data_IF_148093272429
#
_entry.id   IF_148093272429
#
_cell.length_a   1.000
_cell.length_b   1.000
_cell.length_c   1.000
_cell.angle_alpha   90.00
_cell.angle_beta   90.00
_cell.angle_gamma   90.00
#
_symmetry.space_group_name_H-M   'P 1'
#
loop_
_entity.id
_entity.type
_entity.pdbx_description
1 polymer ?
#
# COMPACT_ATOMS: atom_id res chain seq x y z
N UNK A 1 -26.54 -17.27 17.78
CA UNK A 1 -27.51 -18.54 17.34
C UNK A 1 -28.26 -18.13 15.97
N UNK A 2 -27.67 -18.04 14.90
CA UNK A 2 -27.88 -17.76 13.47
C UNK A 2 -29.28 -19.13 13.08
N UNK A 3 -30.50 -18.82 13.08
CA UNK A 3 -31.46 -19.76 13.06
C UNK A 3 -31.48 -19.47 11.60
N UNK A 4 -30.75 -20.48 10.41
CA UNK A 4 -31.08 -20.56 9.42
C UNK A 4 -32.44 -20.85 8.86
N UNK A 5 -33.56 -19.79 8.12
CA UNK A 5 -34.79 -20.43 8.04
C UNK A 5 -34.92 -21.72 6.73
N UNK A 6 -33.97 -22.19 6.39
CA UNK A 6 -33.61 -22.91 4.68
C UNK A 6 -33.59 -24.51 5.84
N UNK A 7 -32.65 -24.44 6.97
CA UNK A 7 -32.51 -25.68 7.98
C UNK A 7 -34.26 -25.80 8.77
N UNK A 8 -34.52 -25.05 9.10
CA UNK A 8 -35.58 -25.16 9.74
C UNK A 8 -37.16 -25.91 8.68
N UNK A 9 -36.70 -25.75 7.28
CA UNK A 9 -37.47 -25.79 6.51
C UNK A 9 -37.35 -27.53 5.95
N UNK A 10 -35.91 -27.92 5.98
CA UNK A 10 -35.99 -29.31 5.79
C UNK A 10 -35.89 -30.13 6.67
N UNK A 11 -35.77 -29.79 7.99
CA UNK A 11 -36.44 -30.31 9.03
C UNK A 11 -38.08 -30.79 9.11
N UNK A 12 -38.60 -29.80 8.93
CA UNK A 12 -40.07 -29.38 8.93
C UNK A 12 -40.32 -30.72 7.28
N UNK A 13 -39.83 -31.04 6.41
CA UNK A 13 -40.28 -31.75 5.35
C UNK A 13 -39.74 -33.43 5.97
N UNK A 14 -39.05 -33.43 6.40
CA UNK A 14 -38.35 -34.50 6.85
C UNK A 14 -39.41 -34.77 8.08
N UNK A 15 -40.15 -33.85 8.99
CA UNK A 15 -41.02 -34.54 10.14
C UNK A 15 -42.57 -34.48 9.64
N UNK A 16 -42.72 -34.19 8.20
CA UNK A 16 -44.17 -34.55 7.32
C UNK A 16 -43.65 -35.93 6.38
N UNK A 17 -42.36 -36.65 6.48
CA UNK A 17 -42.25 -37.25 5.75
C UNK A 17 -41.84 -37.12 4.36
N UNK A 18 -42.10 -35.80 3.81
CA UNK A 18 -42.31 -35.68 2.71
C UNK A 18 -40.61 -35.59 1.97
N UNK A 19 -39.75 -36.08 2.60
CA UNK A 19 -38.23 -36.91 2.28
C UNK A 19 -37.74 -37.76 3.27
N UNK A 20 -37.01 -38.07 3.06
CA UNK A 20 -36.42 -39.38 3.77
C UNK A 20 -34.96 -38.55 4.43
N UNK A 21 -34.50 -39.60 5.41
CA UNK A 21 -33.36 -39.28 6.14
C UNK A 21 -31.75 -38.96 5.43
N UNK A 22 -31.74 -39.72 4.53
CA UNK A 22 -30.71 -39.78 3.51
C UNK A 22 -30.51 -38.25 2.69
N UNK A 23 -31.90 -37.81 2.11
CA UNK A 23 -31.85 -36.76 1.33
C UNK A 23 -31.71 -35.52 2.63
N UNK A 24 -32.18 -35.38 3.55
CA UNK A 24 -32.43 -34.15 4.63
C UNK A 24 -30.68 -34.29 4.77
N UNK A 25 -29.83 -35.58 5.14
CA UNK A 25 -28.62 -35.26 5.31
C UNK A 25 -28.63 -34.84 4.01
N UNK A 26 -28.18 -35.24 2.84
CA UNK A 26 -27.31 -34.63 2.11
C UNK A 26 -27.49 -32.74 1.49
N UNK A 27 -29.07 -32.43 2.19
CA UNK A 27 -29.05 -30.87 1.69
C UNK A 27 -28.37 -30.11 3.09
N UNK A 28 -28.79 -30.75 4.18
CA UNK A 28 -28.05 -29.73 5.18
C UNK A 28 -26.80 -29.69 5.13
N UNK A 29 -25.65 -31.28 4.34
CA UNK A 29 -24.55 -31.11 4.17
C UNK A 29 -24.12 -29.49 3.05
N UNK A 30 -24.95 -29.57 2.38
CA UNK A 30 -24.96 -28.32 0.80
C UNK A 30 -25.54 -27.64 2.00
N UNK A 31 -26.28 -27.50 2.77
CA UNK A 31 -25.92 -26.05 3.36
C UNK A 31 -24.78 -25.61 4.12
N UNK A 32 -24.38 -26.49 4.74
CA UNK A 32 -23.09 -26.60 5.73
C UNK A 32 -22.00 -26.11 5.01
N UNK A 33 -21.80 -26.56 3.47
CA UNK A 33 -20.99 -26.21 2.75
C UNK A 33 -21.12 -25.27 2.21
N UNK A 34 -21.97 -24.55 1.83
CA UNK A 34 -22.59 -23.14 1.21
C UNK A 34 -22.01 -21.88 2.22
N UNK A 35 -22.09 -22.52 3.95
CA UNK A 35 -21.60 -21.46 4.47
C UNK A 35 -20.37 -21.59 4.87
N UNK A 36 -19.72 -22.36 4.65
CA UNK A 36 -17.75 -22.31 4.46
C UNK A 36 -17.25 -21.81 3.30
N UNK A 37 -18.21 -21.76 2.30
CA UNK A 37 -18.03 -21.27 0.71
C UNK A 37 -17.74 -19.56 1.16
N UNK A 38 -16.16 -19.39 1.24
CA UNK A 38 -16.46 -17.79 1.77
C UNK A 38 -17.51 -16.76 0.89
N UNK A 39 -18.35 -16.38 1.51
CA UNK A 39 -19.15 -15.40 1.56
C UNK A 39 -18.24 -14.11 1.05
N UNK A 40 -18.21 -14.00 -0.05
CA UNK A 40 -17.42 -12.97 -0.60
C UNK A 40 -18.74 -11.80 -0.10
N UNK A 41 -17.72 -10.92 0.93
CA UNK A 41 -18.08 -9.66 2.43
C UNK A 41 -18.52 -8.38 0.76
N UNK A 42 -19.81 -8.07 1.46
CA UNK A 42 -20.40 -6.81 0.44
C UNK A 42 -20.23 -5.70 0.83
N UNK A 43 -18.27 -5.74 0.44
CA UNK A 43 -18.04 -4.21 0.82
C UNK A 43 -16.24 -4.43 -0.33
N UNK A 44 -16.18 -5.09 -1.30
CA UNK A 44 -14.79 -4.89 -2.20
C UNK A 44 -15.45 -4.08 -2.93
N UNK A 45 -14.51 -2.55 -2.78
CA UNK A 45 -14.35 -1.58 -3.28
C UNK A 45 -13.38 -1.91 -4.53
N UNK A 46 -14.36 -2.01 -5.55
CA UNK A 46 -13.74 -2.83 -6.86
C UNK A 46 -12.23 -1.80 -7.23
N UNK A 47 -10.76 -3.03 -6.49
CA UNK A 47 -9.49 -2.51 -6.50
C UNK A 47 -9.33 -3.03 -8.15
N UNK A 48 -8.55 -1.81 -8.65
CA UNK A 48 -8.37 -2.12 -10.01
C UNK A 48 -7.64 -3.05 -10.32
N UNK A 49 -8.11 -4.14 -10.93
CA UNK A 49 -7.37 -5.14 -11.60
C UNK A 49 -5.79 -4.78 -11.15
N UNK A 50 -5.10 -5.90 -10.39
CA UNK A 50 -3.06 -5.40 -10.31
C UNK A 50 -2.93 -5.78 -11.34
N UNK A 51 -2.03 -5.10 -12.55
CA UNK A 51 -1.70 -5.45 -13.68
C UNK A 51 -1.09 -6.58 -13.68
N UNK A 52 -0.84 -7.53 -15.04
CA UNK A 52 0.42 -9.01 -14.36
C UNK A 52 1.69 -8.80 -15.06
N UNK A 53 2.72 -9.42 -14.66
CA UNK A 53 4.06 -9.29 -15.03
C UNK A 53 4.59 -10.03 -16.40
N UNK A 54 3.83 -9.02 -17.33
CA UNK A 54 4.04 -9.76 -18.87
C UNK A 54 5.16 -9.47 -18.94
N UNK A 55 6.18 -8.29 -18.97
CA UNK A 55 6.84 -7.44 -19.61
C UNK A 55 6.54 -6.44 -20.56
N UNK A 56 6.87 -5.39 -20.69
CA UNK A 56 6.75 -5.22 -21.93
C UNK A 56 7.64 -4.44 -22.87
N UNK A 57 7.22 -4.34 -24.58
CA UNK A 57 8.87 -3.65 -25.49
C UNK A 57 10.13 -4.77 -25.37
N UNK A 58 9.46 -5.86 -24.66
CA UNK A 58 11.07 -7.13 -25.00
C UNK A 58 11.68 -6.99 -23.76
N UNK A 59 11.28 -6.18 -22.65
CA UNK A 59 11.77 -5.66 -21.13
C UNK A 59 10.73 -6.21 -20.50
N UNK A 60 11.55 -7.26 -19.74
CA UNK A 60 11.01 -7.79 -18.14
C UNK A 60 11.59 -6.93 -17.02
N UNK A 61 12.34 -6.43 -17.13
CA UNK A 61 12.99 -5.79 -15.38
C UNK A 61 13.98 -4.42 -15.66
N UNK A 62 13.39 -3.64 -15.17
CA UNK A 62 14.15 -2.42 -14.97
C UNK A 62 14.94 -2.04 -13.59
N UNK A 63 16.21 -1.77 -14.17
CA UNK A 63 16.86 -1.91 -12.57
C UNK A 63 17.83 -0.75 -12.31
N UNK A 64 17.47 0.37 -11.89
CA UNK A 64 17.83 1.45 -11.28
C UNK A 64 18.90 1.70 -10.12
N UNK A 65 19.82 2.43 -10.59
CA UNK A 65 21.01 2.28 -9.50
C UNK A 65 20.93 4.09 -9.01
N UNK A 66 21.26 4.42 -8.25
CA UNK A 66 21.28 5.69 -7.96
C UNK A 66 22.49 5.97 -6.59
N UNK A 67 22.68 7.09 -6.61
CA UNK A 67 23.18 7.24 -5.24
C UNK A 67 23.21 8.84 -5.21
N UNK A 68 23.13 9.32 -3.86
CA UNK A 68 22.79 10.42 -3.46
C UNK A 68 21.57 11.24 -4.37
N UNK A 69 21.00 10.67 -4.34
CA UNK A 69 19.34 11.22 -5.84
C UNK A 69 18.09 11.25 -5.06
N UNK A 70 17.30 11.87 -4.76
CA UNK A 70 15.72 11.69 -4.95
C UNK A 70 15.46 11.20 -6.20
N UNK A 71 15.27 9.77 -6.17
CA UNK A 71 14.41 9.14 -6.77
C UNK A 71 12.83 8.72 -7.13
N UNK A 72 12.06 9.45 -7.96
CA UNK A 72 10.26 9.00 -8.07
C UNK A 72 10.05 7.79 -9.34
N UNK A 73 9.36 6.63 -8.72
CA UNK A 73 9.11 5.58 -9.89
C UNK A 73 7.62 5.89 -10.32
N UNK A 74 7.11 5.98 -10.81
CA UNK A 74 5.41 6.33 -11.74
C UNK A 74 5.32 5.45 -12.65
N UNK A 75 4.48 4.30 -12.21
CA UNK A 75 3.68 3.03 -13.34
C UNK A 75 2.78 3.96 -13.92
N UNK A 76 3.06 3.74 -15.29
CA UNK A 76 2.48 4.36 -16.00
C UNK A 76 2.03 3.46 -17.35
N UNK A 77 0.77 2.93 -17.54
CA UNK A 77 0.37 2.02 -19.21
C UNK A 77 0.42 2.75 -20.32
N UNK A 78 0.28 4.48 -20.14
CA UNK A 78 0.44 4.96 -21.47
C UNK A 78 2.35 5.14 -21.89
N UNK A 79 3.03 4.51 -20.99
CA UNK A 79 4.53 4.20 -21.74
C UNK A 79 4.75 2.70 -21.68
N UNK A 80 5.45 2.39 -23.00
CA UNK A 80 5.49 1.45 -23.50
C UNK A 80 6.35 0.22 -23.00
N UNK A 81 7.80 1.27 -22.10
CA UNK A 81 8.87 0.68 -21.57
C UNK A 81 9.31 1.27 -20.34
N UNK A 82 9.99 2.17 -20.72
CA UNK A 82 10.27 3.20 -19.86
C UNK A 82 10.97 4.43 -20.08
N UNK A 83 10.13 5.74 -19.50
CA UNK A 83 10.96 6.97 -19.71
C UNK A 83 11.29 7.43 -18.91
N UNK A 84 12.43 8.02 -18.93
CA UNK A 84 13.38 8.41 -17.66
C UNK A 84 13.41 10.00 -17.84
N UNK A 85 13.36 11.15 -16.62
CA UNK A 85 13.73 12.26 -16.47
C UNK A 85 14.83 12.59 -15.49
N UNK A 86 15.56 13.40 -15.73
CA UNK A 86 16.77 13.98 -14.82
C UNK A 86 18.22 13.57 -15.03
N UNK A 87 19.29 13.87 -14.54
CA UNK A 87 20.46 13.41 -15.71
C UNK A 87 20.62 11.76 -15.17
N UNK A 88 20.81 10.98 -15.91
CA UNK A 88 21.15 9.49 -15.77
C UNK A 88 21.70 9.34 -17.11
N UNK A 89 22.29 8.24 -17.62
CA UNK A 89 22.75 7.24 -18.19
C UNK A 89 22.06 5.58 -18.17
N UNK A 90 21.17 4.91 -19.40
CA UNK A 90 20.59 4.13 -19.42
C UNK A 90 21.55 3.18 -20.56
N UNK A 91 21.70 1.79 -20.20
CA UNK A 91 22.03 0.61 -20.96
C UNK A 91 21.05 -0.17 -20.61
N UNK A 92 20.78 -0.81 -21.89
CA UNK A 92 20.15 -2.21 -22.61
C UNK A 92 20.84 -3.42 -22.15
N UNK A 93 20.36 -4.23 -21.58
CA UNK A 93 20.66 -5.65 -21.30
C UNK A 93 19.58 -6.60 -22.10
N UNK A 94 20.00 -7.76 -22.47
CA UNK A 94 19.12 -8.81 -23.18
C UNK A 94 17.70 -8.70 -23.06
N UNK A 95 17.42 -8.75 -21.98
CA UNK A 95 15.66 -8.95 -21.09
C UNK A 95 15.57 -7.65 -19.81
N UNK A 96 16.25 -6.55 -19.97
CA UNK A 96 16.69 -5.96 -18.73
C UNK A 96 16.85 -4.43 -19.20
N UNK A 97 16.70 -3.42 -18.56
CA UNK A 97 16.81 -2.02 -19.04
C UNK A 97 17.78 -1.26 -17.81
N UNK A 98 18.94 -0.78 -17.74
CA UNK A 98 19.44 -0.38 -16.44
C UNK A 98 19.54 1.02 -16.65
N UNK A 99 19.28 1.79 -15.60
CA UNK A 99 19.66 3.04 -15.58
C UNK A 99 20.17 3.29 -14.42
N UNK A 100 21.06 3.93 -14.40
CA UNK A 100 22.57 4.42 -13.39
C UNK A 100 22.27 6.49 -13.58
N UNK A 101 22.36 6.66 -12.41
CA UNK A 101 22.18 7.91 -11.75
C UNK A 101 23.13 8.68 -10.66
N UNK A 102 24.14 8.81 -11.26
CA UNK A 102 25.06 9.72 -9.89
C UNK A 102 24.42 11.33 -9.80
N UNK A 103 24.32 11.41 -8.28
CA UNK A 103 23.88 12.85 -7.72
C UNK A 103 25.53 13.00 -7.33
N UNK A 104 25.64 14.41 -7.73
CA UNK A 104 26.60 14.92 -7.34
C UNK A 104 26.56 15.40 -5.46
N UNK A 105 27.25 14.17 -4.55
CA UNK A 105 26.86 14.94 -2.85
C UNK A 105 28.47 15.83 -3.18
N UNK A 106 27.99 17.48 -3.12
CA UNK A 106 28.75 18.82 -3.90
C UNK A 106 29.79 18.66 -2.23
N UNK A 107 31.10 19.03 -2.54
CA UNK A 107 31.86 18.98 -1.35
C UNK A 107 31.46 20.47 -0.68
N UNK A 108 30.99 19.48 0.51
CA UNK A 108 30.24 20.25 1.97
C UNK A 108 30.06 20.21 2.95
N UNK A 109 30.70 18.85 3.57
CA UNK A 109 30.54 18.00 4.76
C UNK A 109 31.37 19.49 5.51
N UNK A 110 32.23 20.44 5.31
CA UNK A 110 32.88 21.75 6.12
C UNK A 110 32.42 23.04 5.28
N UNK A 111 30.90 23.17 4.49
CA UNK A 111 30.43 24.53 4.11
C UNK A 111 29.21 24.80 5.15
N UNK A 112 28.85 24.59 6.41
CA UNK A 112 27.93 25.38 7.28
C UNK A 112 28.25 26.40 7.68
N UNK A 113 28.56 27.39 6.66
CA UNK A 113 29.01 29.23 6.78
C UNK A 113 27.81 29.64 7.17
N UNK A 114 26.76 30.22 8.33
CA UNK A 114 26.12 30.77 9.03
C UNK A 114 26.20 32.09 7.41
N UNK A 115 27.00 32.82 6.47
CA UNK A 115 27.09 33.78 6.13
C UNK A 115 26.47 34.35 4.91
N UNK A 116 25.86 32.90 4.30
CA UNK A 116 25.55 33.24 2.81
C UNK A 116 23.97 31.83 2.48
N UNK A 117 22.72 32.01 3.07
CA UNK A 117 21.65 31.41 2.60
C UNK A 117 21.57 31.39 1.00
N UNK A 118 20.91 30.28 0.52
CA UNK A 118 21.04 29.87 -0.97
C UNK A 118 19.75 30.68 -1.09
N UNK A 119 19.64 31.68 -2.18
CA UNK A 119 18.96 32.72 -2.87
C UNK A 119 18.01 32.40 -3.84
N UNK A 120 18.59 30.96 -4.66
CA UNK A 120 18.22 30.79 -6.24
C UNK A 120 18.81 29.15 -6.17
N UNK A 121 17.27 28.65 -7.69
CA UNK A 121 17.39 27.25 -7.95
C UNK A 121 18.38 26.68 -8.30
N UNK A 122 19.44 27.38 -8.65
CA UNK A 122 20.86 26.90 -9.52
C UNK A 122 21.88 26.69 -8.40
N UNK A 123 21.64 27.80 -6.69
CA UNK A 123 22.37 27.40 -6.07
C UNK A 123 22.43 26.48 -5.17
N UNK A 124 21.24 25.64 -5.37
CA UNK A 124 20.66 24.60 -4.56
C UNK A 124 21.35 23.18 -5.75
N UNK A 125 21.12 23.64 -7.18
CA UNK A 125 21.77 22.34 -7.84
C UNK A 125 23.14 22.73 -7.77
N UNK A 126 23.92 23.46 -7.14
CA UNK A 126 25.32 23.12 -6.77
C UNK A 126 25.60 22.69 -5.45
N UNK A 127 24.84 22.90 -4.56
CA UNK A 127 24.70 22.16 -3.12
C UNK A 127 24.59 20.94 -3.42
N UNK A 128 24.04 19.79 -4.19
CA UNK A 128 23.96 18.83 -4.55
C UNK A 128 22.76 18.28 -4.67
N UNK A 129 21.33 19.26 -4.25
CA UNK A 129 20.44 18.53 -4.64
C UNK A 129 19.37 19.04 -5.61
N UNK A 130 20.47 17.97 -6.57
CA UNK A 130 19.89 17.91 -7.89
C UNK A 130 18.60 17.37 -8.38
N UNK A 131 17.80 18.10 -9.48
CA UNK A 131 16.48 18.09 -9.84
C UNK A 131 16.55 16.12 -9.68
N UNK A 132 15.31 15.55 -9.20
CA UNK A 132 14.90 14.48 -8.73
C UNK A 132 15.23 13.60 -10.43
N UNK A 133 15.63 12.78 -10.03
CA UNK A 133 15.12 10.98 -10.88
C UNK A 133 13.63 10.94 -11.25
N UNK A 134 13.30 11.32 -12.27
CA UNK A 134 11.83 10.63 -12.23
C UNK A 134 11.89 9.37 -13.42
N UNK A 135 11.33 8.28 -13.38
CA UNK A 135 10.93 7.26 -13.53
C UNK A 135 10.04 6.48 -14.32
N UNK A 136 9.10 6.95 -15.16
CA UNK A 136 8.09 6.00 -15.53
C UNK A 136 8.09 4.98 -16.09
N UNK A 137 6.89 4.29 -15.60
CA UNK A 137 7.64 2.51 -16.10
C UNK A 137 6.33 1.45 -16.34
N UNK A 138 6.45 1.28 -17.44
CA UNK A 138 5.08 0.21 -17.79
C UNK A 138 4.67 -0.86 -16.12
N UNK A 139 3.30 -0.56 -15.66
CA UNK A 139 3.45 -1.64 -14.88
C UNK A 139 3.43 -3.09 -15.17
N UNK A 140 3.41 -3.30 -16.13
CA UNK A 140 3.60 -5.01 -16.23
C UNK A 140 5.09 -5.22 -16.54
N UNK A 141 5.80 -4.49 -16.28
CA UNK A 141 7.47 -4.48 -16.08
C UNK A 141 7.79 -4.75 -14.77
N UNK A 142 8.88 -5.76 -14.33
CA UNK A 142 9.23 -5.63 -12.63
C UNK A 142 10.44 -4.56 -12.70
N UNK A 143 10.40 -3.84 -11.61
CA UNK A 143 11.34 -2.70 -11.09
C UNK A 143 12.17 -3.48 -10.21
N UNK A 144 13.24 -3.41 -10.10
CA UNK A 144 14.51 -3.67 -9.08
C UNK A 144 15.11 -2.06 -8.54
N UNK A 145 15.49 -2.10 -7.53
CA UNK A 145 16.09 -0.27 -7.07
C UNK A 145 17.34 -0.42 -6.21
N UNK A 146 18.32 0.11 -6.40
CA UNK A 146 19.77 0.11 -5.29
C UNK A 146 20.02 1.77 -5.34
N UNK A 147 19.47 2.40 -4.20
CA UNK A 147 19.60 3.76 -3.74
C UNK A 147 20.88 3.51 -2.68
N UNK A 148 21.80 4.53 -2.72
CA UNK A 148 22.55 4.98 -1.73
C UNK A 148 23.18 6.29 -1.69
N UNK A 149 22.24 6.40 -0.64
CA UNK A 149 21.79 7.78 -0.05
C UNK A 149 20.54 8.50 -0.65
N UNK A 150 19.71 9.30 -0.36
CA UNK A 150 18.84 10.10 -0.73
C UNK A 150 17.62 9.59 -0.50
N UNK A 151 16.55 9.55 -1.13
CA UNK A 151 15.14 9.10 -0.99
C UNK A 151 14.60 8.30 -2.13
N UNK A 152 13.84 6.99 -2.27
CA UNK A 152 12.68 6.50 -3.29
C UNK A 152 11.30 6.56 -2.95
N UNK A 153 11.03 7.17 -3.90
CA UNK A 153 9.57 7.46 -3.94
C UNK A 153 9.04 6.31 -4.94
N UNK A 154 8.01 5.47 -4.77
CA UNK A 154 7.17 4.51 -5.71
C UNK A 154 5.59 4.96 -5.70
N UNK A 155 5.53 4.79 -6.81
CA UNK A 155 3.48 4.81 -7.23
C UNK A 155 3.19 4.15 -8.29
N UNK A 156 2.18 3.62 -7.88
CA UNK A 156 1.48 3.20 -9.57
C UNK A 156 2.29 1.44 -9.92
N UNK A 157 3.09 1.31 -9.12
CA UNK A 157 4.24 0.16 -9.81
C UNK A 157 4.02 -1.54 -8.76
N UNK A 158 3.25 -2.33 -9.41
CA UNK A 158 2.50 -3.36 -8.22
C UNK A 158 3.89 -4.40 -7.83
N UNK A 159 5.04 -4.65 -8.88
CA UNK A 159 5.75 -5.54 -8.86
C UNK A 159 7.11 -4.93 -8.93
N UNK A 160 7.68 -5.11 -7.63
CA UNK A 160 8.80 -4.82 -7.00
C UNK A 160 10.15 -6.04 -6.79
N UNK A 161 10.90 -6.31 -7.62
CA UNK A 161 11.66 -7.19 -7.53
C UNK A 161 12.74 -7.28 -6.38
N UNK A 162 13.93 -6.51 -6.62
CA UNK A 162 15.11 -6.37 -5.63
C UNK A 162 15.23 -5.10 -5.31
N UNK A 163 14.60 -4.41 -4.27
CA UNK A 163 14.67 -3.07 -3.51
C UNK A 163 15.81 -3.12 -2.44
N UNK A 164 16.72 -2.22 -2.73
CA UNK A 164 17.57 -2.26 -1.93
C UNK A 164 18.21 -0.62 -1.16
N UNK A 165 18.10 -0.13 -0.42
CA UNK A 165 18.37 1.63 -0.19
C UNK A 165 19.09 1.36 1.45
N UNK A 166 20.14 1.93 1.35
CA UNK A 166 20.87 2.41 2.07
C UNK A 166 21.15 3.91 2.11
N UNK A 167 21.46 4.42 4.03
CA UNK A 167 21.04 5.75 4.35
C UNK A 167 19.87 6.47 3.59
N UNK A 168 18.81 6.11 3.72
CA UNK A 168 17.83 6.52 2.54
C UNK A 168 16.25 6.60 3.13
N UNK A 169 15.69 7.20 2.69
CA UNK A 169 14.17 7.21 2.74
C UNK A 169 13.36 6.52 1.60
N UNK A 170 12.35 5.36 1.97
CA UNK A 170 11.49 4.99 0.99
C UNK A 170 9.98 5.03 1.13
N UNK A 171 9.49 4.83 0.14
CA UNK A 171 7.75 5.09 0.24
C UNK A 171 7.44 4.68 -1.12
N UNK A 172 6.68 3.05 -0.97
CA UNK A 172 5.96 2.69 -1.63
C UNK A 172 5.03 2.65 -1.84
N UNK A 173 4.18 2.98 -3.02
CA UNK A 173 2.72 2.35 -2.56
C UNK A 173 1.67 1.46 -3.52
N UNK A 174 0.94 1.05 -3.52
CA UNK A 174 0.17 0.28 -4.67
C UNK A 174 1.25 -1.52 -4.63
N UNK A 175 1.93 -1.55 -3.63
CA UNK A 175 2.87 -2.49 -4.02
C UNK A 175 1.65 -4.09 -3.72
N UNK A 176 2.14 -4.70 -4.70
CA UNK A 176 1.43 -5.85 -4.59
C UNK A 176 2.44 -7.40 -4.65
N UNK A 177 3.56 -7.00 -4.97
CA UNK A 177 4.57 -8.23 -4.63
C UNK A 177 5.99 -6.96 -4.23
N UNK A 178 6.65 -7.39 -3.63
CA UNK A 178 7.92 -7.26 -3.34
C UNK A 178 8.98 -8.20 -3.02
N UNK A 179 9.73 -8.85 -4.03
CA UNK A 179 10.50 -10.01 -3.55
C UNK A 179 11.20 -9.92 -2.74
N UNK A 180 12.54 -8.74 -2.29
CA UNK A 180 13.59 -8.75 -1.59
C UNK A 180 13.71 -7.09 -1.28
N UNK A 181 13.49 -6.82 -0.16
CA UNK A 181 13.82 -5.47 0.15
C UNK A 181 14.56 -5.50 0.99
N UNK A 182 15.50 -4.55 1.11
CA UNK A 182 16.75 -4.25 2.03
C UNK A 182 16.80 -2.74 2.14
N UNK A 183 16.40 -2.83 3.39
CA UNK A 183 16.68 -1.30 4.03
C UNK A 183 17.86 -0.93 5.17
N UNK A 184 18.60 -0.49 4.97
CA UNK A 184 19.87 -0.23 5.80
C UNK A 184 19.79 1.31 6.44
N UNK A 185 20.40 1.65 7.56
CA UNK A 185 20.43 2.86 8.62
C UNK A 185 19.16 3.85 7.56
N UNK A 186 17.76 3.85 7.35
CA UNK A 186 16.67 4.10 6.92
C UNK A 186 15.09 3.92 7.77
N UNK A 187 14.44 4.75 7.09
CA UNK A 187 12.98 4.58 6.95
C UNK A 187 12.43 4.07 5.95
N UNK A 188 11.23 2.92 5.72
CA UNK A 188 10.90 2.18 5.00
C UNK A 188 9.33 2.02 5.25
N UNK A 189 8.41 2.78 4.32
CA UNK A 189 6.97 2.73 4.03
C UNK A 189 6.66 1.83 3.16
N UNK A 190 6.13 0.52 2.81
CA UNK A 190 5.67 -0.21 2.01
C UNK A 190 3.92 -0.02 2.51
N UNK A 191 3.20 0.10 1.52
CA UNK A 191 1.71 0.37 1.40
C UNK A 191 1.31 -0.26 0.01
N UNK A 192 0.20 -1.18 0.09
CA UNK A 192 -0.17 -2.11 -1.02
C UNK A 192 -1.00 -3.56 -0.63
N UNK A 193 -1.46 -4.23 -1.48
CA UNK A 193 -2.28 -5.27 -0.69
C UNK A 193 -1.57 -6.54 -0.42
N UNK A 194 -0.07 -6.11 -1.18
CA UNK A 194 0.81 -7.43 -0.83
C UNK A 194 0.50 -8.79 -1.25
N UNK A 195 -0.46 -8.90 -2.11
CA UNK A 195 -1.66 -10.68 -2.34
C UNK A 195 -0.70 -11.31 -3.60
N UNK A 196 0.72 -11.26 -3.36
CA UNK A 196 0.94 -11.71 -4.53
C UNK A 196 2.62 -12.30 -4.39
N UNK A 197 3.02 -13.37 -4.13
CA UNK A 197 4.35 -13.91 -4.00
C UNK A 197 4.91 -13.83 -2.72
N UNK A 198 6.41 -14.28 -2.86
CA UNK A 198 7.05 -14.25 -1.41
C UNK A 198 7.29 -12.33 -1.25
N UNK A 199 7.12 -11.59 -0.13
CA UNK A 199 7.73 -10.84 -0.06
C UNK A 199 8.53 -10.92 1.20
N UNK A 200 10.01 -10.25 0.90
CA UNK A 200 10.78 -10.65 2.10
C UNK A 200 10.76 -9.01 2.25
N UNK A 201 11.10 -8.52 3.20
CA UNK A 201 11.46 -7.24 3.88
C UNK A 201 12.26 -7.25 5.13
N UNK A 202 13.85 -6.76 4.75
CA UNK A 202 14.34 -6.89 6.22
C UNK A 202 14.87 -5.11 6.30
N UNK A 203 14.81 -5.03 7.88
CA UNK A 203 15.55 -3.47 8.12
C UNK A 203 16.88 -3.52 8.87
N UNK A 204 18.02 -3.22 9.03
CA UNK A 204 18.89 -3.40 9.61
C UNK A 204 18.68 -1.99 10.55
N UNK A 205 18.73 -1.17 10.33
CA UNK A 205 18.96 0.16 11.15
C UNK A 205 17.92 0.99 10.71
N UNK A 206 16.81 1.22 11.79
CA UNK A 206 15.38 2.50 11.33
C UNK A 206 14.36 1.73 11.79
N UNK A 207 13.13 2.19 10.86
CA UNK A 207 11.72 1.83 11.07
C UNK A 207 11.68 1.55 9.51
N UNK A 208 10.74 0.43 9.21
CA UNK A 208 9.73 -0.36 8.48
C UNK A 208 8.56 -0.04 9.13
N UNK A 209 7.38 0.57 8.37
CA UNK A 209 6.21 0.35 8.20
C UNK A 209 5.22 -0.34 7.01
N UNK A 210 4.82 -1.05 7.36
CA UNK A 210 3.41 -1.75 6.03
C UNK A 210 2.67 -1.50 6.39
N UNK A 211 1.31 -1.17 5.34
CA UNK A 211 0.53 -0.71 5.23
C UNK A 211 -0.57 -1.96 4.61
N UNK A 212 -1.11 -2.29 5.15
CA UNK A 212 -2.22 -3.25 4.10
C UNK A 212 -3.41 -2.42 3.73
N UNK A 213 -3.97 -2.42 2.29
CA UNK A 213 -5.01 -1.57 1.84
C UNK A 213 -5.53 -2.68 1.54
N UNK A 214 -7.12 -1.91 0.61
CA UNK A 214 -7.98 -3.19 0.47
C UNK A 214 -7.41 -4.05 -0.54
N UNK A 215 -8.02 -5.26 -0.70
CA UNK A 215 -7.67 -6.49 -1.27
C UNK A 215 -6.33 -7.47 -0.53
N UNK A 216 -6.09 -6.76 0.25
CA UNK A 216 -4.93 -8.00 1.23
C UNK A 216 -5.12 -8.70 1.45
N UNK A 217 -4.61 -9.88 0.86
CA UNK A 217 -4.72 -11.70 0.79
C UNK A 217 -2.75 -11.81 1.59
N UNK A 218 -2.67 -12.07 2.40
CA UNK A 218 -1.33 -12.44 2.88
C UNK A 218 -1.02 -13.05 4.45
N UNK A 219 -0.43 -13.74 4.58
CA UNK A 219 0.42 -14.44 5.84
C UNK A 219 1.50 -13.32 6.01
N UNK A 220 1.78 -12.44 7.24
CA UNK A 220 2.67 -11.64 7.31
C UNK A 220 3.01 -12.07 9.12
N UNK A 221 4.37 -12.82 8.81
CA UNK A 221 5.13 -12.74 9.88
C UNK A 221 6.61 -11.97 10.15
N UNK A 222 6.51 -11.49 11.61
CA UNK A 222 7.66 -10.89 11.97
C UNK A 222 8.65 -10.87 12.75
N UNK A 223 9.93 -10.79 12.99
CA UNK A 223 10.96 -11.18 13.86
C UNK A 223 11.71 -9.57 13.75
N UNK A 224 12.35 -9.06 14.79
CA UNK A 224 12.97 -8.57 15.04
C UNK A 224 14.31 -8.75 16.24
N UNK A 225 15.28 -8.48 16.00
CA UNK A 225 16.10 -8.85 17.10
C UNK A 225 16.76 -8.00 18.25
N UNK A 226 16.62 -6.81 18.24
CA UNK A 226 16.87 -5.67 18.95
C UNK A 226 15.53 -4.43 18.50
N UNK A 227 14.34 -4.94 18.69
CA UNK A 227 13.55 -3.87 18.87
C UNK A 227 12.24 -3.98 18.89
N UNK A 228 10.88 -3.51 18.76
CA UNK A 228 9.57 -3.94 18.45
C UNK A 228 8.73 -4.12 17.40
N UNK A 229 7.79 -4.88 17.53
CA UNK A 229 7.19 -5.04 16.15
C UNK A 229 5.73 -4.80 16.75
N UNK A 230 5.04 -4.05 16.03
CA UNK A 230 3.45 -3.12 16.65
C UNK A 230 2.75 -3.89 15.50
N UNK A 231 1.64 -5.24 15.90
CA UNK A 231 0.59 -5.38 15.01
C UNK A 231 -0.65 -4.36 14.70
N UNK A 232 -1.43 -4.90 13.88
CA UNK A 232 -2.54 -4.04 13.75
C UNK A 232 -3.74 -4.07 14.64
N UNK A 233 -4.49 -3.09 15.44
CA UNK A 233 -5.11 -3.07 16.32
C UNK A 233 -4.71 -3.00 17.97
N UNK A 234 -3.24 -3.02 17.82
CA UNK A 234 -2.72 -2.54 19.01
C UNK A 234 -2.56 -3.86 19.83
N UNK A 235 -2.68 -4.77 19.18
CA UNK A 235 -2.81 -6.31 19.99
C UNK A 235 -1.44 -6.76 20.51
N UNK A 236 -0.26 -6.17 20.16
CA UNK A 236 0.72 -6.39 21.36
C UNK A 236 1.47 -7.88 20.64
N UNK A 237 2.67 -7.66 21.63
CA UNK A 237 3.26 -9.39 21.31
C UNK A 237 3.07 -10.48 21.47
N UNK A 238 1.66 -10.67 21.12
CA UNK A 238 0.89 -12.06 21.81
C UNK A 238 1.33 -13.01 20.50
N UNK A 239 1.71 -12.44 18.95
CA UNK A 239 1.41 -13.33 17.93
C UNK A 239 2.81 -12.98 17.42
N UNK A 240 3.49 -14.26 16.27
CA UNK A 240 4.59 -14.31 15.67
C UNK A 240 3.75 -13.51 14.08
N UNK A 241 2.75 -14.49 13.80
CA UNK A 241 2.10 -13.83 12.84
C UNK A 241 0.37 -13.32 12.54
N UNK A 242 0.40 -12.91 11.59
CA UNK A 242 -0.75 -12.08 11.27
C UNK A 242 -1.19 -12.02 9.73
N UNK A 243 -2.41 -13.08 9.86
CA UNK A 243 -2.88 -12.79 8.63
C UNK A 243 -4.52 -12.01 8.20
N UNK A 244 -4.43 -11.87 6.59
CA UNK A 244 -5.23 -11.09 6.07
C UNK A 244 -6.05 -11.63 5.08
N UNK A 245 -7.05 -11.47 4.69
CA UNK A 245 -7.31 -12.05 3.70
C UNK A 245 -7.73 -13.82 3.73
N UNK A 246 -7.10 -14.86 2.88
CA UNK A 246 -6.93 -16.29 2.59
C UNK A 246 -5.41 -16.09 2.98
N UNK A 247 -4.71 -15.31 3.15
CA UNK A 247 -3.34 -15.54 3.17
C UNK A 247 -2.43 -16.49 2.66
N UNK A 248 -3.03 -16.05 0.77
CA UNK A 248 -2.48 -16.05 -0.05
C UNK A 248 -0.82 -16.49 -0.16
N UNK A 249 -0.73 -14.91 -0.33
CA UNK A 249 1.12 -14.34 -0.21
C UNK A 249 1.40 -14.64 1.42
N UNK A 250 3.36 -14.83 1.18
CA UNK A 250 3.82 -14.89 2.15
C UNK A 250 4.83 -13.65 2.28
N UNK A 251 4.89 -13.23 3.35
CA UNK A 251 5.54 -11.74 3.84
C UNK A 251 6.24 -12.43 5.20
N UNK A 252 7.60 -12.24 5.17
CA UNK A 252 8.62 -12.40 5.75
C UNK A 252 9.01 -10.82 6.32
N UNK A 253 8.95 -9.94 7.33
CA UNK A 253 9.29 -8.91 7.92
C UNK A 253 10.73 -9.39 8.76
N UNK A 254 11.97 -8.49 8.66
CA UNK A 254 12.94 -8.84 9.81
C UNK A 254 13.63 -7.67 9.92
N UNK A 255 14.00 -7.54 11.40
CA UNK A 255 14.68 -6.45 11.66
C UNK A 255 16.07 -6.80 12.75
N UNK A 256 16.69 -5.88 12.77
CA UNK A 256 18.05 -6.09 13.44
C UNK A 256 17.65 -5.24 14.78
N UNK A 257 18.01 -3.62 14.42
CA UNK A 257 17.96 -2.46 15.87
C UNK A 257 16.87 -1.73 15.09
N UNK A 258 15.68 -2.15 15.00
CA UNK A 258 14.66 -1.30 14.24
C UNK A 258 13.25 -1.72 14.88
N UNK A 259 12.27 -0.57 14.23
CA UNK A 259 11.11 -0.55 14.36
C UNK A 259 10.12 -0.63 13.45
N UNK A 260 9.70 -1.84 13.22
CA UNK A 260 8.58 -2.59 12.71
C UNK A 260 6.67 -2.46 13.24
N UNK A 261 6.28 -1.59 12.04
CA UNK A 261 4.97 -1.38 12.85
C UNK A 261 4.62 -1.82 11.22
N UNK A 262 3.57 -2.78 11.60
CA UNK A 262 2.53 -3.27 10.72
C UNK A 262 0.96 -2.52 11.00
N UNK A 263 -0.11 -2.39 9.85
CA UNK A 263 -1.26 -1.43 9.99
C UNK A 263 -1.89 -2.44 9.08
N UNK A 264 -3.31 -2.12 9.22
CA UNK A 264 -4.40 -2.94 8.78
C UNK A 264 -5.70 -1.76 8.76
N UNK A 265 -5.64 -0.75 8.03
CA UNK A 265 -6.52 0.22 8.50
C UNK A 265 -8.03 -0.04 7.76
N UNK A 266 -8.27 -1.21 6.87
CA UNK A 266 -9.10 -1.70 6.28
C UNK A 266 -10.11 -2.63 7.84
N UNK A 267 -9.61 -3.05 8.14
CA UNK A 267 -10.32 -3.95 9.44
C UNK A 267 -9.87 -2.72 10.48
N UNK A 268 -9.08 -1.81 10.74
CA UNK A 268 -8.89 -1.10 11.83
C UNK A 268 -9.05 0.36 11.46
N UNK A 269 -10.03 0.99 11.08
CA UNK A 269 -9.86 2.50 10.44
C UNK A 269 -9.70 3.54 11.16
N UNK A 270 -9.17 3.19 12.59
CA UNK A 270 -9.13 4.01 13.33
C UNK A 270 -7.29 4.59 13.40
N UNK A 271 -6.75 3.17 12.76
CA UNK A 271 -5.06 3.38 12.91
C UNK A 271 -4.80 4.63 11.93
N UNK A 272 -5.53 4.85 10.47
CA UNK A 272 -5.72 5.57 9.83
C UNK A 272 -5.10 6.71 9.99
N UNK A 273 -5.80 7.37 10.93
CA UNK A 273 -5.69 8.76 11.64
C UNK A 273 -4.57 9.18 12.58
N UNK A 274 -3.52 7.90 12.81
CA UNK A 274 -2.61 8.05 14.32
C UNK A 274 -1.73 8.59 13.12
N UNK A 275 -0.65 9.71 13.58
CA UNK A 275 0.00 10.21 12.63
C UNK A 275 1.53 8.88 13.23
N UNK A 276 2.41 8.45 11.69
CA UNK A 276 3.44 7.49 12.36
C UNK A 276 4.57 8.48 12.15
N UNK A 277 5.55 7.63 12.64
CA UNK A 277 7.31 8.32 12.90
C UNK A 277 8.00 8.76 11.98
N UNK A 278 7.16 8.17 10.59
CA UNK A 278 7.84 8.83 9.33
C UNK A 278 6.54 9.70 8.76
N UNK A 279 5.66 10.46 9.41
CA UNK A 279 5.21 11.48 8.99
C UNK A 279 5.68 12.99 10.01
N UNK A 280 6.54 12.78 11.19
CA UNK A 280 7.58 13.73 11.32
C UNK A 280 8.37 14.16 10.18
N UNK A 281 8.87 13.48 9.25
CA UNK A 281 9.29 13.74 7.96
C UNK A 281 8.77 14.52 6.88
N UNK A 282 8.98 16.00 7.76
CA UNK A 282 8.06 17.39 6.44
C UNK A 282 9.18 17.84 6.33
N UNK A 283 9.70 18.02 5.48
CA UNK A 283 10.96 19.23 5.03
C UNK A 283 9.81 19.89 4.34
N UNK A 284 10.02 21.14 3.92
CA UNK A 284 8.95 22.57 4.02
C UNK A 284 7.59 22.40 3.66
N UNK A 285 7.40 23.38 4.54
CA UNK A 285 5.80 24.02 4.49
C UNK A 285 5.23 23.65 3.14
N UNK A 286 4.34 22.49 2.43
CA UNK A 286 3.05 22.62 1.98
C UNK A 286 2.65 21.00 2.21
N UNK A 287 1.09 21.22 2.67
CA UNK A 287 0.75 20.14 2.62
C UNK A 287 0.07 19.57 1.08
N UNK A 288 0.71 18.87 0.80
CA UNK A 288 0.12 17.89 -0.13
C UNK A 288 -0.59 16.31 0.47
N UNK A 289 -1.42 16.91 0.60
CA UNK A 289 -2.80 16.21 0.80
C UNK A 289 -3.01 15.31 -0.23
N UNK A 290 -2.93 14.21 -0.94
CA UNK A 290 -3.02 13.57 -1.33
C UNK A 290 -3.13 11.83 -1.60
N UNK A 291 -4.45 11.52 -1.58
CA UNK A 291 -4.20 9.76 -1.70
C UNK A 291 -5.69 9.50 -0.99
N UNK A 292 -5.71 9.84 0.48
CA UNK A 292 -7.21 8.61 1.36
C UNK A 292 -8.12 9.79 1.58
N UNK A 293 -8.16 11.47 1.51
CA UNK A 293 -9.55 11.99 2.09
C UNK A 293 -10.52 12.36 1.07
N UNK A 294 -10.10 12.49 -0.40
CA UNK A 294 -11.33 12.80 -0.93
C UNK A 294 -12.35 11.90 -1.44
N UNK A 295 -12.32 11.11 -0.62
CA UNK A 295 -13.44 10.00 -0.98
C UNK A 295 -14.40 10.02 0.12
N UNK A 296 -14.06 10.15 1.31
CA UNK A 296 -14.86 10.65 2.25
C UNK A 296 -15.82 11.76 2.92
N UNK A 297 -15.25 12.77 2.14
CA UNK A 297 -15.33 14.05 2.08
C UNK A 297 -16.34 14.11 1.14
N UNK A 298 -16.53 13.84 -0.16
CA UNK A 298 -17.75 13.82 -0.79
C UNK A 298 -18.98 13.01 -1.02
N UNK A 299 -18.44 12.23 0.23
CA UNK A 299 -20.08 10.93 0.17
C UNK A 299 -20.47 12.00 1.09
N UNK A 300 -19.72 12.59 2.33
CA UNK A 300 -20.87 12.92 3.44
C UNK A 300 -21.31 14.74 2.72
N UNK A 301 -20.37 14.96 2.08
CA UNK A 301 -21.55 16.41 1.20
C UNK A 301 -22.78 16.11 0.45
N UNK A 302 -22.68 15.09 -0.01
CA UNK A 302 -23.58 14.76 -0.54
C UNK A 302 -24.83 14.01 -0.27
N UNK A 303 -24.47 13.35 0.79
CA UNK A 303 -25.52 12.42 2.24
C UNK A 303 -26.08 13.64 3.37
N UNK A 304 -25.07 14.89 3.64
CA UNK A 304 -25.64 15.80 4.09
C UNK A 304 -26.23 16.81 3.11
N UNK A 305 -26.01 17.11 2.07
CA UNK A 305 -27.43 17.77 0.94
C UNK A 305 -28.29 17.10 0.38
N UNK A 306 -28.50 15.63 0.88
CA UNK A 306 -29.86 14.77 0.63
C UNK A 306 -30.52 14.74 1.81
N UNK A 307 -30.04 14.98 2.98
CA UNK A 307 -30.70 14.64 4.51
C UNK A 307 -31.10 16.04 4.69
N UNK A 308 -30.72 17.59 4.26
CA UNK A 308 -31.34 18.51 4.55
C UNK A 308 -32.59 19.31 3.63
N UNK A 309 -32.89 17.85 2.42
CA UNK A 309 -33.53 18.08 1.57
C UNK A 309 -35.32 17.92 1.83
N UNK A 310 -34.71 16.58 2.96
CA UNK A 310 -35.50 15.69 3.00
C UNK A 310 -36.52 16.36 4.87
N UNK A 311 -35.87 16.95 5.51
CA UNK A 311 -35.59 17.75 6.49
C UNK A 311 -36.70 19.18 6.01
N UNK A 312 -36.12 19.49 5.13
CA UNK A 312 -37.39 20.71 4.95
C UNK A 312 -38.20 20.57 4.01
N UNK A 313 -39.06 19.46 4.35
CA UNK A 313 -40.26 19.12 3.35
C UNK A 313 -41.47 19.12 4.21
N UNK A 314 -41.66 19.47 5.74
CA UNK A 314 -42.69 19.05 6.77
C UNK A 314 -43.00 20.63 7.77
N UNK A 315 -42.59 21.70 6.92
CA UNK A 315 -43.58 22.99 7.33
C UNK A 315 -44.16 23.41 6.11
N UNK A 316 -45.88 22.59 6.02
CA UNK A 316 -46.52 23.70 5.01
C UNK A 316 -47.48 23.17 4.89
N UNK A 317 -48.51 22.76 5.92
CA UNK A 317 -50.24 22.42 5.50
C UNK A 317 -51.16 22.52 6.85
N UNK A 318 -51.26 23.78 7.48
CA UNK A 318 -52.85 23.42 8.15
C UNK A 318 -52.94 25.40 7.95
N UNK A 319 -54.11 25.47 6.53
CA UNK A 319 -55.21 26.33 6.83
C UNK A 319 -56.73 26.02 6.74
N UNK A 320 -57.66 26.43 7.71
CA UNK A 320 -59.06 26.72 7.67
C UNK A 320 -59.37 28.02 7.46
N UNK A 321 -59.81 28.55 6.54
CA UNK A 321 -61.29 28.70 5.93
C UNK A 321 -61.95 29.12 7.34
N UNK A 322 -62.77 30.33 7.35
CA UNK A 322 -64.26 30.60 7.39
C UNK A 322 -64.22 31.05 9.03
N UNK A 323 -64.62 32.19 9.79
CA UNK A 323 -65.59 33.07 8.31
C UNK A 323 -65.51 34.28 8.91
#
# INVERSE_FOLDING_TARGET
MSDSPELDAILSELARGAIDTAEASRRIAALERAEDEPEALPGAVSARPIPELTGSGGINAVTIRATGQRVRVIGDEAVDTVVVSGQHTLRRRADGLDILATGHLGPSVRGFSPIHPPRSADDLKQLGLGAALVVRVNPHIQVNTQLSGGSLVGRGVPHWGRVRVSAGLTRLSDVAQLNDGLFQAGSAVVSGPLSRGANVLRVESGGLVVELTAGADAALRARNQLGAVRWPGGRGDRFDEYVVGRGQARTELSGVMSRIVVRDPVAFPEEADRPTAGDWLRVGGERLRDGARLVVERVREVQAAHQDARDGGAEGSETPIGR
#
